data_IF_839444664394
#
_entry.id   IF_839444664394
#
_cell.length_a   1.000
_cell.length_b   1.000
_cell.length_c   1.000
_cell.angle_alpha   90.00
_cell.angle_beta   90.00
_cell.angle_gamma   90.00
#
_symmetry.space_group_name_H-M   'P 1'
#
loop_
_entity.id
_entity.type
_entity.pdbx_description
1 polymer ?
#
# COMPACT_ATOMS: atom_id res chain seq x y z
N UNK A 1 4.11 -9.24 27.52
CA UNK A 1 3.15 -10.19 27.29
C UNK A 1 3.36 -9.89 25.71
N UNK A 2 3.28 -10.28 24.81
CA UNK A 2 2.98 -10.09 23.32
C UNK A 2 1.80 -10.97 23.26
N UNK A 3 0.70 -10.12 22.77
CA UNK A 3 -0.39 -10.77 22.89
C UNK A 3 -0.69 -11.31 21.02
N UNK A 4 -1.27 -12.50 20.91
CA UNK A 4 -1.39 -13.52 20.10
C UNK A 4 -2.90 -13.16 19.69
N UNK A 5 -2.19 -11.86 17.99
CA UNK A 5 -3.42 -11.91 17.91
C UNK A 5 -3.88 -12.94 16.62
N UNK A 6 -5.19 -12.86 17.01
CA UNK A 6 -5.96 -14.05 16.26
C UNK A 6 -6.32 -14.49 14.57
N UNK A 7 -6.16 -15.05 13.96
CA UNK A 7 -6.41 -14.78 12.81
C UNK A 7 -7.56 -14.27 12.16
N UNK A 8 -8.51 -14.77 12.69
CA UNK A 8 -9.56 -13.96 12.17
C UNK A 8 -10.02 -12.81 12.61
N UNK A 9 -9.24 -12.08 13.60
CA UNK A 9 -9.48 -10.37 13.53
C UNK A 9 -8.17 -9.75 12.48
N UNK A 10 -7.07 -10.82 12.19
CA UNK A 10 -6.43 -10.21 10.95
C UNK A 10 -6.97 -9.80 9.88
N UNK A 11 -7.74 -11.42 9.37
CA UNK A 11 -8.15 -11.07 8.41
C UNK A 11 -9.68 -10.21 8.06
N UNK A 12 -10.47 -10.22 8.99
CA UNK A 12 -10.92 -9.03 9.60
C UNK A 12 -10.83 -7.30 9.13
N UNK A 13 -9.31 -7.20 9.76
CA UNK A 13 -9.47 -5.63 9.94
C UNK A 13 -8.49 -5.67 7.87
N UNK A 14 -8.10 -6.92 7.45
CA UNK A 14 -7.60 -6.78 6.32
C UNK A 14 -8.81 -6.48 5.31
N UNK A 15 -9.67 -7.18 5.47
CA UNK A 15 -11.29 -6.78 4.78
C UNK A 15 -11.89 -5.56 4.89
N UNK A 16 -11.42 -4.90 6.41
CA UNK A 16 -12.79 -3.46 6.34
C UNK A 16 -11.49 -2.65 6.15
N UNK A 17 -9.97 -2.81 5.79
CA UNK A 17 -9.26 -1.71 4.66
C UNK A 17 -9.51 -2.00 3.70
N UNK A 18 -9.77 -2.86 2.87
CA UNK A 18 -9.93 -3.39 0.94
C UNK A 18 -11.47 -2.77 1.83
N UNK A 19 -12.50 -2.78 2.34
CA UNK A 19 -13.65 -1.72 1.69
C UNK A 19 -13.54 -0.21 2.25
N UNK A 20 -12.92 -0.13 2.77
CA UNK A 20 -12.66 2.00 3.43
C UNK A 20 -11.77 2.33 1.90
N UNK A 21 -10.70 1.49 1.70
CA UNK A 21 -10.02 1.91 -0.01
C UNK A 21 -10.77 1.83 -1.24
N UNK A 22 -11.56 1.25 -1.20
CA UNK A 22 -12.42 0.52 -2.06
C UNK A 22 -13.81 1.49 -2.43
N UNK A 23 -14.49 2.23 -0.93
CA UNK A 23 -15.51 3.20 -0.64
C UNK A 23 -16.79 2.68 -0.59
N UNK A 24 -16.24 1.42 0.02
CA UNK A 24 -17.81 0.21 0.26
C UNK A 24 -17.90 0.31 1.72
N UNK A 25 -18.62 1.78 1.98
CA UNK A 25 -19.00 1.89 3.40
C UNK A 25 -20.41 1.11 3.59
N UNK A 26 -21.18 0.33 3.29
CA UNK A 26 -21.74 -0.70 2.87
C UNK A 26 -21.00 -2.08 3.95
N UNK A 27 -20.10 -2.48 3.26
CA UNK A 27 -19.35 -3.47 3.88
C UNK A 27 -18.62 -3.49 4.74
N UNK A 28 -17.82 -1.71 4.84
CA UNK A 28 -17.53 -1.53 6.09
C UNK A 28 -18.15 -1.51 7.19
N UNK A 29 -19.52 -1.27 7.44
CA UNK A 29 -20.58 -0.86 8.52
C UNK A 29 -20.41 -2.84 8.96
N UNK A 30 -20.86 -3.68 7.65
CA UNK A 30 -20.74 -4.40 8.16
C UNK A 30 -19.71 -5.64 9.06
N UNK A 31 -18.09 -5.28 8.69
CA UNK A 31 -17.15 -5.49 9.42
C UNK A 31 -17.03 -4.75 10.66
N UNK A 32 -17.50 -3.86 10.35
CA UNK A 32 -17.57 -3.28 12.51
C UNK A 32 -18.58 -3.80 13.04
N UNK A 33 -19.65 -4.80 12.11
CA UNK A 33 -20.58 -5.05 13.69
C UNK A 33 -19.55 -6.88 13.56
N UNK A 34 -18.93 -7.37 12.52
CA UNK A 34 -18.06 -8.44 12.77
C UNK A 34 -17.65 -8.51 13.92
N UNK A 35 -16.60 -7.57 13.49
CA UNK A 35 -15.42 -7.23 14.31
C UNK A 35 -15.68 -6.74 15.67
N UNK A 36 -16.98 -6.75 16.34
CA UNK A 36 -17.56 -6.28 17.78
C UNK A 36 -17.58 -4.96 17.61
N UNK A 37 -17.18 -4.13 16.80
CA UNK A 37 -17.14 -2.52 17.15
C UNK A 37 -17.89 -2.07 17.39
N UNK A 38 -19.25 -2.09 16.93
CA UNK A 38 -20.75 -1.52 16.50
C UNK A 38 -21.60 -3.11 17.12
N UNK A 39 -22.59 -2.17 18.24
CA UNK A 39 -23.60 -3.78 18.74
C UNK A 39 -24.57 -3.90 17.37
N UNK A 40 -24.46 -5.53 17.19
CA UNK A 40 -25.76 -5.57 16.00
C UNK A 40 -27.29 -5.01 16.20
N UNK A 41 -27.38 -4.58 16.78
CA UNK A 41 -28.87 -3.86 17.53
C UNK A 41 -28.60 -2.42 16.36
N UNK A 42 -27.44 -1.75 15.91
CA UNK A 42 -27.79 -0.52 15.64
C UNK A 42 -28.09 -0.88 14.11
N UNK A 43 -28.56 0.63 13.61
CA UNK A 43 -29.12 0.49 12.49
C UNK A 43 -28.30 0.48 11.29
N UNK A 44 -27.75 -0.17 10.73
CA UNK A 44 -26.73 -0.34 9.53
C UNK A 44 -26.82 0.57 8.12
N UNK A 45 -28.24 1.36 8.37
CA UNK A 45 -28.00 2.25 7.08
C UNK A 45 -27.42 3.77 7.64
N UNK A 46 -27.97 4.03 8.79
CA UNK A 46 -27.76 5.18 9.68
C UNK A 46 -26.01 4.79 10.00
N UNK A 47 -25.57 3.79 10.12
CA UNK A 47 -23.78 3.39 10.30
C UNK A 47 -23.38 3.78 8.88
N UNK A 48 -23.96 3.02 7.79
CA UNK A 48 -23.40 3.37 6.98
C UNK A 48 -23.26 4.78 6.34
N UNK A 49 -24.35 5.66 6.71
CA UNK A 49 -24.31 6.85 6.44
C UNK A 49 -23.14 8.02 7.04
N UNK A 50 -23.08 7.46 8.32
CA UNK A 50 -21.99 8.30 9.14
C UNK A 50 -20.73 7.98 8.88
N UNK A 51 -20.65 6.61 8.64
CA UNK A 51 -19.28 6.22 8.45
C UNK A 51 -18.76 6.74 6.61
N UNK A 52 -19.99 6.82 5.74
CA UNK A 52 -19.97 7.46 4.76
C UNK A 52 -19.43 9.01 4.45
N UNK A 53 -20.10 9.75 5.59
CA UNK A 53 -19.31 11.12 6.31
C UNK A 53 -18.41 11.10 6.63
N UNK A 54 -17.66 10.69 7.58
CA UNK A 54 -16.53 10.36 7.63
C UNK A 54 -15.07 10.15 6.63
N UNK A 55 -15.37 9.06 6.03
CA UNK A 55 -14.48 8.55 5.49
C UNK A 55 -14.32 9.27 3.86
N UNK A 56 -15.37 9.47 3.59
CA UNK A 56 -15.48 9.93 1.77
C UNK A 56 -14.01 11.42 1.70
N UNK A 57 -14.64 12.12 2.60
CA UNK A 57 -13.97 13.11 2.42
C UNK A 57 -12.15 12.77 2.47
N UNK A 58 -11.82 11.72 3.92
CA UNK A 58 -10.42 11.46 3.87
C UNK A 58 -10.23 10.52 2.96
N UNK A 59 -10.77 9.35 2.14
CA UNK A 59 -10.13 8.77 1.34
C UNK A 59 -10.44 9.60 -0.20
N UNK A 60 -10.70 10.63 -0.08
CA UNK A 60 -10.99 11.88 -1.44
C UNK A 60 -9.72 12.04 -1.77
N UNK A 61 -9.21 12.53 -1.28
CA UNK A 61 -7.75 12.98 -1.26
C UNK A 61 -6.60 11.66 -1.53
N UNK A 62 -7.18 10.56 -1.55
CA UNK A 62 -6.55 9.15 -1.87
C UNK A 62 -5.86 8.56 -0.72
N UNK A 63 -5.95 7.53 -0.94
CA UNK A 63 -5.39 6.86 0.27
C UNK A 63 -3.97 6.68 0.65
N UNK A 64 -3.35 7.35 0.17
CA UNK A 64 -1.67 7.82 0.64
C UNK A 64 -1.43 8.34 1.37
N UNK A 65 -2.44 9.93 1.22
CA UNK A 65 -2.89 10.82 2.00
C UNK A 65 -3.35 11.24 3.10
N UNK A 66 -3.88 9.92 3.58
CA UNK A 66 -4.66 9.46 4.68
C UNK A 66 -4.12 9.63 6.17
N UNK A 67 -4.29 10.54 7.16
CA UNK A 67 -3.05 10.22 8.43
C UNK A 67 -4.40 9.23 9.21
N UNK A 68 -3.86 8.57 9.98
CA UNK A 68 -4.94 7.35 10.84
C UNK A 68 -5.03 8.09 12.24
N UNK A 69 -3.83 9.48 12.31
CA UNK A 69 -4.62 10.06 13.78
C UNK A 69 -6.24 11.15 13.14
N UNK A 70 -6.02 11.68 11.96
CA UNK A 70 -6.59 12.60 11.62
C UNK A 70 -8.13 11.58 11.46
N UNK A 71 -7.98 10.13 10.56
CA UNK A 71 -9.35 9.64 10.47
C UNK A 71 -9.56 9.03 11.86
N UNK A 72 -9.15 8.79 13.54
CA UNK A 72 -9.61 8.82 14.39
C UNK A 72 -10.51 9.60 14.90
N UNK A 73 -9.68 11.05 14.40
CA UNK A 73 -10.57 12.17 15.44
C UNK A 73 -12.08 12.24 14.65
N UNK A 74 -11.79 12.37 13.38
CA UNK A 74 -13.09 12.63 12.25
C UNK A 74 -13.99 11.45 13.13
N UNK A 75 -13.56 9.77 13.33
CA UNK A 75 -14.19 9.09 13.50
C UNK A 75 -14.85 9.14 15.05
N UNK A 76 -14.44 10.21 15.80
CA UNK A 76 -14.42 9.77 17.33
C UNK A 76 -16.30 10.36 17.60
N UNK A 77 -16.80 11.12 16.56
CA UNK A 77 -18.36 11.79 16.95
C UNK A 77 -19.22 10.54 16.82
N UNK A 78 -18.47 9.89 15.57
CA UNK A 78 -19.28 8.45 14.83
C UNK A 78 -19.46 7.76 16.23
N UNK A 79 -17.97 7.54 17.01
CA UNK A 79 -18.31 6.35 18.17
C UNK A 79 -18.60 6.81 18.83
N UNK A 80 -18.86 7.76 19.30
CA UNK A 80 -20.37 8.35 20.44
C UNK A 80 -21.87 7.72 20.12
N UNK A 81 -21.82 8.45 18.61
CA UNK A 81 -23.31 8.16 18.37
C UNK A 81 -23.82 6.76 17.99
N UNK A 82 -23.14 6.06 17.97
CA UNK A 82 -23.22 4.69 17.55
C UNK A 82 -22.91 3.90 18.84
N UNK A 83 -22.16 4.05 19.60
CA UNK A 83 -21.94 3.23 20.81
C UNK A 83 -21.20 2.52 20.64
N UNK A 84 -19.86 2.59 19.71
CA UNK A 84 -19.22 1.76 19.90
C UNK A 84 -18.54 1.12 21.18
N UNK A 85 -18.55 -0.16 20.67
CA UNK A 85 -17.23 -1.10 21.68
C UNK A 85 -16.33 -1.47 21.29
N UNK A 86 -15.25 -0.59 21.65
CA UNK A 86 -13.94 -1.08 21.54
C UNK A 86 -13.37 -2.03 22.38
N UNK A 87 -13.34 -3.47 22.03
CA UNK A 87 -12.20 -4.51 22.96
C UNK A 87 -10.94 -3.58 23.19
N UNK A 88 -10.28 -4.35 24.46
CA UNK A 88 -9.40 -3.68 25.07
C UNK A 88 -8.23 -4.06 24.24
N UNK A 89 -8.06 -5.04 23.01
CA UNK A 89 -6.93 -5.58 22.09
C UNK A 89 -7.07 -4.56 21.00
N UNK A 90 -8.43 -4.37 20.77
CA UNK A 90 -8.63 -3.62 19.34
C UNK A 90 -7.72 -1.98 20.08
N UNK A 91 -8.14 -1.26 21.42
CA UNK A 91 -8.00 0.18 22.03
C UNK A 91 -6.03 0.20 21.88
N UNK A 92 -5.40 -0.88 22.21
CA UNK A 92 -4.03 -1.26 22.78
C UNK A 92 -3.99 -1.00 20.71
N UNK A 93 -4.01 -1.58 19.92
CA UNK A 93 -3.61 -1.44 18.25
C UNK A 93 -3.63 -0.44 18.22
N UNK A 94 -4.95 0.28 18.13
CA UNK A 94 -5.42 1.75 17.43
C UNK A 94 -4.13 2.61 18.65
N UNK A 95 -4.04 3.05 20.07
CA UNK A 95 -3.22 3.82 20.29
C UNK A 95 -1.72 3.47 19.92
N UNK A 96 -0.90 2.21 20.08
CA UNK A 96 -0.30 2.29 19.05
C UNK A 96 0.47 2.64 17.77
N UNK A 97 -0.72 1.98 17.09
CA UNK A 97 -0.74 2.74 15.51
C UNK A 97 -0.55 3.96 15.87
N UNK A 98 -1.51 5.01 16.70
CA UNK A 98 -1.96 6.30 16.43
C UNK A 98 -0.04 7.15 17.13
N UNK A 99 0.25 6.71 18.17
CA UNK A 99 2.02 6.78 18.21
C UNK A 99 3.11 6.55 17.52
N UNK A 100 3.14 5.18 16.96
CA UNK A 100 3.65 5.04 15.44
C UNK A 100 3.86 5.97 14.74
N UNK A 101 2.56 6.06 13.67
CA UNK A 101 2.32 7.03 13.21
C UNK A 101 2.90 8.49 13.64
N UNK A 102 2.68 9.27 14.76
CA UNK A 102 3.33 10.01 15.29
C UNK A 102 4.52 10.37 15.41
N UNK A 103 5.11 9.69 15.94
CA UNK A 103 6.83 9.27 15.96
C UNK A 103 7.24 9.21 14.29
N UNK A 104 6.42 8.43 13.40
CA UNK A 104 7.32 8.79 12.03
C UNK A 104 6.82 9.62 11.52
N UNK A 105 5.67 10.19 11.20
CA UNK A 105 5.84 11.77 11.06
C UNK A 105 6.60 12.68 11.01
N UNK A 106 7.25 12.85 12.39
CA UNK A 106 8.01 13.54 13.12
C UNK A 106 9.97 13.16 12.42
N UNK A 107 10.22 12.21 11.79
CA UNK A 107 11.26 11.44 10.81
C UNK A 107 10.54 11.94 9.43
N UNK A 108 9.70 11.94 8.80
CA UNK A 108 9.15 12.32 7.33
C UNK A 108 7.75 12.86 7.71
N UNK A 109 7.59 14.10 7.37
CA UNK A 109 6.46 14.67 7.50
C UNK A 109 5.54 14.49 6.86
N UNK A 110 5.53 14.08 5.41
CA UNK A 110 5.11 13.33 4.27
C UNK A 110 4.79 11.62 4.91
N UNK A 111 4.52 11.15 5.42
CA UNK A 111 4.74 9.74 6.30
C UNK A 111 2.79 9.80 6.62
N UNK A 112 2.06 8.45 5.62
CA UNK A 112 0.85 7.92 6.22
C UNK A 112 0.85 6.44 6.57
N UNK A 113 0.27 5.99 7.39
CA UNK A 113 0.39 4.93 7.70
C UNK A 113 -0.03 3.65 7.08
N UNK A 114 -1.29 4.68 6.58
CA UNK A 114 -2.13 3.77 5.57
C UNK A 114 -1.69 3.52 3.84
N UNK A 115 -1.25 4.58 3.70
CA UNK A 115 -0.30 4.57 2.43
C UNK A 115 0.46 3.77 2.67
N UNK A 116 1.35 3.90 3.27
CA UNK A 116 2.33 2.58 3.34
C UNK A 116 2.03 1.06 3.77
N UNK A 117 1.06 0.69 4.72
CA UNK A 117 0.83 -0.30 4.49
C UNK A 117 -0.35 -1.01 3.59
N UNK A 118 -1.02 -0.17 2.79
CA UNK A 118 -1.71 -0.93 1.66
C UNK A 118 -0.99 -1.47 0.65
N UNK A 119 -0.17 -1.04 0.43
CA UNK A 119 0.57 -2.44 -0.49
C UNK A 119 0.90 -3.71 0.28
N UNK A 120 1.09 -3.84 1.36
CA UNK A 120 1.32 -5.14 1.48
C UNK A 120 -0.32 -5.87 2.31
N UNK A 121 -0.85 -4.69 2.22
CA UNK A 121 -2.94 -5.55 2.32
C UNK A 121 -2.84 -5.85 0.97
N UNK A 122 -2.83 -5.54 -0.24
CA UNK A 122 -2.56 -5.68 -1.12
C UNK A 122 -1.87 -6.84 -2.05
N UNK A 123 -1.19 -7.22 -1.66
CA UNK A 123 0.09 -8.62 -1.79
C UNK A 123 -0.92 -9.70 -0.90
N UNK A 124 -0.79 -9.18 0.13
CA UNK A 124 -1.40 -10.35 1.23
C UNK A 124 -2.79 -10.81 0.89
N UNK A 125 -3.89 -10.31 0.18
CA UNK A 125 -4.72 -10.23 -0.21
C UNK A 125 -5.13 -11.44 -1.94
N UNK A 126 -3.65 -11.02 -2.57
CA UNK A 126 -4.06 -12.15 -3.85
C UNK A 126 -2.61 -12.95 -3.72
N UNK A 127 -2.45 -12.96 -2.25
CA UNK A 127 -1.35 -14.46 -2.11
C UNK A 127 -2.26 -15.32 -0.79
N UNK A 128 -3.06 -14.72 0.04
CA UNK A 128 -3.24 -15.51 1.38
C UNK A 128 -4.63 -16.25 1.00
N UNK A 129 -4.26 -17.84 1.46
CA UNK A 129 -5.22 -19.13 1.42
C UNK A 129 -6.63 -19.04 2.42
N UNK A 130 -6.71 -17.98 2.91
CA UNK A 130 -7.85 -18.24 4.19
C UNK A 130 -9.17 -17.52 3.18
N UNK A 131 -10.07 -18.61 3.18
CA UNK A 131 -11.39 -18.64 3.03
C UNK A 131 -12.13 -17.01 2.88
N UNK A 132 -11.80 -16.32 4.11
CA UNK A 132 -12.39 -14.87 3.97
C UNK A 132 -11.65 -13.90 3.22
N UNK A 133 -10.56 -13.98 2.78
CA UNK A 133 -9.78 -13.34 2.09
C UNK A 133 -10.14 -13.45 0.88
N UNK A 134 -9.76 -14.84 0.35
CA UNK A 134 -10.69 -15.41 -0.84
C UNK A 134 -11.56 -14.60 -1.29
N UNK A 135 -12.69 -14.93 -0.56
CA UNK A 135 -14.32 -14.35 -0.41
C UNK A 135 -14.22 -12.44 -1.02
N UNK A 136 -13.15 -11.66 0.19
CA UNK A 136 -13.01 -10.66 -0.10
C UNK A 136 -12.43 -9.96 -1.62
N UNK A 137 -11.72 -10.83 -2.18
CA UNK A 137 -10.98 -10.65 -3.37
C UNK A 137 -12.06 -10.52 -4.48
N UNK A 138 -13.06 -11.84 -3.98
CA UNK A 138 -13.83 -12.58 -5.08
C UNK A 138 -15.10 -10.98 -5.33
N UNK A 139 -15.43 -10.69 -4.07
CA UNK A 139 -16.04 -9.24 -4.38
C UNK A 139 -15.90 -8.09 -4.49
N UNK A 140 -14.17 -7.92 -4.52
CA UNK A 140 -13.98 -6.54 -5.02
C UNK A 140 -13.35 -6.87 -6.54
N UNK A 141 -13.19 -8.47 -7.16
CA UNK A 141 -13.12 -8.35 -8.69
C UNK A 141 -14.60 -8.30 -9.47
N UNK A 142 -15.83 -9.07 -9.22
CA UNK A 142 -16.50 -9.12 -9.08
C UNK A 142 -17.40 -8.22 -8.99
N UNK A 143 -18.46 -7.80 -9.79
CA UNK A 143 -19.64 -7.25 -9.43
C UNK A 143 -20.94 -7.34 -10.20
N UNK A 144 -21.90 -7.42 -9.48
CA UNK A 144 -23.42 -8.16 -10.09
C UNK A 144 -22.85 -9.50 -11.33
N UNK A 145 -21.96 -9.97 -11.33
CA UNK A 145 -21.68 -10.92 -11.89
C UNK A 145 -20.55 -10.28 -13.45
N UNK A 146 -20.17 -9.66 -13.15
CA UNK A 146 -18.83 -8.96 -14.12
C UNK A 146 -17.79 -8.99 -13.40
N UNK A 147 -16.68 -9.16 -14.02
CA UNK A 147 -15.23 -8.82 -13.61
C UNK A 147 -14.63 -7.29 -13.73
N UNK A 148 -14.13 -6.90 -13.27
CA UNK A 148 -13.68 -5.71 -12.79
C UNK A 148 -11.89 -5.62 -12.78
N UNK A 149 -11.62 -5.96 -14.46
CA UNK A 149 -10.27 -5.76 -14.43
C UNK A 149 -9.69 -4.45 -13.81
N UNK A 150 -10.06 -3.41 -13.54
CA UNK A 150 -9.32 -2.06 -13.01
C UNK A 150 -8.87 -2.62 -11.81
N UNK A 151 -10.32 -3.30 -11.14
CA UNK A 151 -9.34 -3.56 -9.66
C UNK A 151 -8.47 -4.04 -9.44
N UNK A 152 -8.61 -5.50 -10.40
CA UNK A 152 -6.95 -6.16 -10.36
C UNK A 152 -6.16 -5.69 -10.51
N UNK A 153 -5.73 -4.65 -11.69
CA UNK A 153 -4.83 -3.72 -12.05
C UNK A 153 -4.25 -2.91 -10.97
N UNK A 154 -5.69 -2.17 -10.22
CA UNK A 154 -5.35 -1.50 -9.00
C UNK A 154 -4.74 -2.30 -8.20
N UNK A 155 -4.99 -3.32 -7.57
CA UNK A 155 -4.66 -4.46 -6.39
C UNK A 155 -3.23 -4.51 -6.74
N UNK A 156 -2.94 -5.16 -8.17
CA UNK A 156 -1.50 -5.10 -8.31
C UNK A 156 -0.71 -4.35 -8.53
N UNK A 157 -0.73 -2.93 -8.90
CA UNK A 157 -0.08 -2.10 -9.41
C UNK A 157 0.29 -1.39 -7.28
N UNK A 158 -0.80 -1.49 -6.31
CA UNK A 158 -0.12 -1.32 -5.16
C UNK A 158 0.55 -2.37 -4.45
N UNK A 159 0.47 -3.64 -4.95
CA UNK A 159 0.83 -4.85 -4.76
C UNK A 159 2.45 -4.81 -4.44
N UNK A 160 2.80 -4.18 -6.16
CA UNK A 160 4.11 -4.69 -6.68
C UNK A 160 4.94 -2.91 -5.99
N UNK A 161 4.43 -2.14 -5.36
CA UNK A 161 5.17 -0.71 -4.47
C UNK A 161 5.46 -1.07 -3.79
N UNK A 162 5.18 -2.07 -2.69
CA UNK A 162 5.86 -2.35 -1.73
C UNK A 162 7.37 -3.56 -1.75
N UNK A 163 7.07 -4.00 -3.19
CA UNK A 163 8.67 -4.16 -3.49
C UNK A 163 9.74 -3.75 -4.51
N UNK A 164 9.05 -2.42 -4.62
CA UNK A 164 9.93 -1.47 -5.34
C UNK A 164 10.31 -0.35 -3.93
N UNK A 165 9.68 -0.23 -2.73
CA UNK A 165 9.83 0.62 -1.84
C UNK A 165 11.34 0.40 -1.03
N UNK A 166 10.88 -1.31 -0.78
CA UNK A 166 11.84 -2.45 -0.33
C UNK A 166 13.29 -2.20 -0.79
N UNK A 167 13.34 -2.63 -2.31
CA UNK A 167 14.04 -2.43 -3.15
C UNK A 167 15.26 -1.21 -2.98
N UNK A 168 14.04 -0.25 -3.12
CA UNK A 168 15.25 1.30 -2.24
C UNK A 168 15.33 1.40 -1.66
N UNK A 169 14.76 1.00 -0.43
CA UNK A 169 16.09 1.30 1.19
C UNK A 169 16.79 0.16 0.74
N UNK A 170 17.07 -0.69 0.30
CA UNK A 170 18.22 -2.14 0.09
C UNK A 170 18.92 -1.18 -0.82
N UNK A 171 18.09 -0.82 -1.35
CA UNK A 171 19.60 0.19 -2.34
C UNK A 171 19.98 1.34 -1.62
N UNK A 172 19.82 1.88 -0.73
CA UNK A 172 20.22 3.02 0.14
C UNK A 172 21.19 2.46 1.10
N UNK A 173 21.20 1.59 2.22
CA UNK A 173 21.66 1.15 2.72
C UNK A 173 22.45 0.35 2.15
N UNK A 174 22.61 -0.09 0.66
CA UNK A 174 24.00 -1.12 0.72
C UNK A 174 25.00 0.15 -0.21
N UNK A 175 25.70 0.36 1.13
CA UNK A 175 27.04 1.07 0.66
C UNK A 175 27.88 0.54 -0.18
N UNK A 176 28.14 1.33 -1.34
CA UNK A 176 29.58 1.17 -2.32
C UNK A 176 29.32 0.10 -3.06
N UNK A 177 29.23 0.27 -4.27
CA UNK A 177 29.47 0.27 -5.70
C UNK A 177 28.92 1.07 -6.58
N UNK A 178 29.72 2.19 -6.52
CA UNK A 178 28.97 3.08 -7.36
C UNK A 178 29.09 3.22 -8.89
N UNK A 179 30.16 2.44 -9.04
CA UNK A 179 30.26 1.92 -10.68
C UNK A 179 29.54 0.63 -11.25
N UNK A 180 29.06 0.13 -10.46
CA UNK A 180 28.18 -0.89 -11.11
C UNK A 180 26.52 -0.63 -11.30
N UNK A 181 25.92 0.39 -10.79
CA UNK A 181 24.65 0.76 -10.79
C UNK A 181 24.86 2.03 -12.06
N UNK A 182 26.04 2.98 -12.14
CA UNK A 182 26.00 3.79 -13.47
C UNK A 182 25.87 2.83 -14.92
N UNK A 183 27.12 1.92 -14.18
CA UNK A 183 27.07 1.02 -15.95
C UNK A 183 25.73 0.05 -16.23
N UNK A 184 24.51 -0.14 -15.05
CA UNK A 184 23.74 -0.79 -15.26
C UNK A 184 22.74 0.28 -15.70
N UNK A 185 22.38 1.66 -15.14
CA UNK A 185 21.36 2.67 -16.13
C UNK A 185 22.21 3.07 -17.30
N UNK A 186 23.47 3.22 -17.55
CA UNK A 186 23.87 3.61 -18.72
C UNK A 186 23.91 2.20 -19.77
N UNK A 187 23.30 1.32 -19.46
CA UNK A 187 23.43 -0.02 -20.21
C UNK A 187 21.70 -0.26 -20.22
N UNK A 188 20.77 0.35 -20.05
CA UNK A 188 19.44 0.45 -20.07
C UNK A 188 18.94 1.38 -20.71
N UNK A 189 19.52 2.78 -20.57
CA UNK A 189 19.16 3.59 -21.40
C UNK A 189 19.84 4.18 -23.06
N UNK A 190 20.77 3.28 -22.92
CA UNK A 190 21.78 2.47 -24.12
C UNK A 190 20.91 1.67 -25.49
N UNK A 191 20.01 0.65 -24.53
CA UNK A 191 19.38 -0.34 -24.98
C UNK A 191 18.86 -0.26 -25.73
N UNK A 192 17.71 0.99 -25.25
CA UNK A 192 16.49 1.36 -25.42
C UNK A 192 16.02 2.60 -26.88
N UNK A 193 17.18 3.04 -27.37
CA UNK A 193 17.28 3.98 -28.28
C UNK A 193 17.89 4.11 -29.60
N UNK A 194 18.52 2.98 -30.07
CA UNK A 194 19.19 2.99 -31.11
C UNK A 194 18.85 1.81 -32.14
N UNK A 195 18.06 1.73 -33.52
CA UNK A 195 17.70 0.87 -34.45
C UNK A 195 18.68 0.29 -35.00
N UNK A 196 18.29 -1.13 -34.97
CA UNK A 196 19.63 -2.74 -35.25
C UNK A 196 20.04 -2.23 -36.60
N UNK A 197 20.28 -1.18 -37.30
CA UNK A 197 21.10 -0.85 -38.48
C UNK A 197 22.52 -0.13 -38.37
N UNK A 198 22.11 0.85 -36.97
CA UNK A 198 23.43 1.96 -36.89
C UNK A 198 24.18 0.91 -35.60
N UNK A 199 23.85 -0.18 -35.02
CA UNK A 199 24.87 -1.04 -34.57
C UNK A 199 25.94 -1.36 -35.27
N UNK A 200 25.98 -1.46 -35.54
CA UNK A 200 27.50 -1.86 -36.50
C UNK A 200 28.81 -0.78 -37.14
N UNK A 201 28.05 0.29 -36.95
CA UNK A 201 28.97 1.62 -36.94
C UNK A 201 29.64 2.07 -36.00
N UNK A 202 29.01 1.96 -34.52
CA UNK A 202 29.29 2.77 -33.57
C UNK A 202 30.44 1.82 -32.48
N UNK A 203 30.19 0.21 -32.71
CA UNK A 203 30.96 -0.59 -32.63
C UNK A 203 32.38 -0.66 -33.02
N UNK A 204 32.88 -0.64 -34.11
CA UNK A 204 33.68 -0.15 -34.56
C UNK A 204 34.76 1.13 -34.03
N UNK A 205 33.75 2.24 -34.53
CA UNK A 205 34.30 3.45 -33.62
C UNK A 205 34.53 3.65 -32.19
N UNK A 206 33.58 3.18 -31.23
CA UNK A 206 34.17 2.82 -30.11
C UNK A 206 35.62 2.00 -29.67
N UNK A 207 35.68 1.21 -30.56
CA UNK A 207 36.87 -0.02 -30.11
C UNK A 207 37.81 0.91 -30.95
N UNK A 208 38.11 1.72 -31.78
CA UNK A 208 39.10 2.89 -32.32
C UNK A 208 39.46 3.80 -31.08
N UNK A 209 37.90 4.20 -30.85
CA UNK A 209 38.21 5.57 -29.28
C UNK A 209 38.87 4.75 -28.50
N UNK A 210 38.54 3.91 -27.94
CA UNK A 210 38.70 2.98 -27.14
C UNK A 210 40.61 2.79 -26.57
N UNK A 211 40.91 2.31 -28.19
CA UNK A 211 42.98 2.14 -28.13
C UNK A 211 43.06 3.39 -27.93
N UNK A 212 42.70 4.56 -28.66
CA UNK A 212 43.16 5.63 -28.86
C UNK A 212 43.24 6.54 -27.17
N UNK A 213 42.30 6.65 -26.51
CA UNK A 213 42.22 6.98 -24.85
C UNK A 213 43.32 5.74 -24.48
N UNK A 214 43.53 4.45 -24.91
CA UNK A 214 44.61 3.71 -23.77
C UNK A 214 45.74 4.08 -24.09
N UNK A 215 45.85 4.86 -25.14
CA UNK A 215 47.48 4.86 -25.79
C UNK A 215 47.93 6.45 -25.10
N UNK A 216 46.57 7.67 -24.93
CA UNK A 216 47.36 8.60 -24.51
C UNK A 216 47.37 8.50 -22.90
N UNK A 217 47.00 7.35 -21.64
CA UNK A 217 47.26 6.92 -20.61
C UNK A 217 48.72 6.61 -19.68
N UNK A 218 49.30 6.54 -20.71
CA UNK A 218 50.62 5.23 -20.49
C UNK A 218 52.08 6.54 -20.65
N UNK A 219 51.71 8.02 -20.93
CA UNK A 219 53.05 8.86 -20.89
C UNK A 219 52.93 9.71 -19.84
#
# INVERSE_FOLDING_TARGET
MMGEFKQEYRDGFIEACLHLVNRDYSALAKDFVTLGLIPPTSDKAAVTEALTGVFRDAVAKGVRNVSFGDLLGDLGFTMYKFKFQIPSYFSLVIRSLAVLEGIAIGINPEYKVLGSTYPWIARKVLTDSSPKLKASLRALLYKDGQFRIDRLESLLSESLRAKTERTLIENQNGGTDSKVVIKQILSLHWMIRVPLSEKFYLKNFLRVWLHLVLQLSIQ
#
